data_IF_627049325181
#
_entry.id   IF_627049325181
#
_cell.length_a   1.000
_cell.length_b   1.000
_cell.length_c   1.000
_cell.angle_alpha   90.00
_cell.angle_beta   90.00
_cell.angle_gamma   90.00
#
_symmetry.space_group_name_H-M   'P 1'
#
loop_
_entity.id
_entity.type
_entity.pdbx_description
1 polymer ?
#
# COMPACT_ATOMS: atom_id res chain seq x y z
N UNK A 1 4.81 -20.12 7.72
CA UNK A 1 5.04 -20.54 6.29
C UNK A 1 6.11 -18.91 5.53
N UNK A 2 5.20 -18.02 5.79
CA UNK A 2 6.35 -16.80 4.93
C UNK A 2 7.53 -16.76 5.83
N UNK A 3 7.43 -16.33 6.75
CA UNK A 3 9.09 -16.53 7.81
C UNK A 3 9.85 -17.05 7.77
N UNK A 4 9.54 -18.71 7.41
CA UNK A 4 10.17 -19.53 7.09
C UNK A 4 10.75 -19.39 5.58
N UNK A 5 10.17 -19.14 4.14
CA UNK A 5 10.78 -18.97 2.92
C UNK A 5 10.47 -17.92 2.22
N UNK A 6 10.67 -16.58 2.92
CA UNK A 6 10.47 -15.52 2.24
C UNK A 6 9.23 -14.97 1.46
N UNK A 7 8.60 -15.97 1.20
CA UNK A 7 7.89 -15.97 -0.30
C UNK A 7 6.52 -16.49 0.32
N UNK A 8 5.52 -16.43 -0.42
CA UNK A 8 4.18 -16.87 -0.37
C UNK A 8 3.78 -17.98 -1.78
N UNK A 9 2.89 -18.95 -1.63
CA UNK A 9 3.27 -20.09 -2.03
C UNK A 9 1.72 -20.68 -2.88
N UNK A 10 1.54 -20.97 -4.18
CA UNK A 10 -0.01 -21.59 -4.19
C UNK A 10 -0.59 -22.09 -3.96
N UNK A 11 0.28 -23.52 -2.70
CA UNK A 11 -0.42 -24.72 -2.15
C UNK A 11 0.56 -24.21 -0.77
N UNK A 12 -0.53 -24.30 -0.15
CA UNK A 12 -0.04 -25.39 1.26
C UNK A 12 -0.32 -26.32 1.81
N UNK A 13 0.20 -27.01 2.47
CA UNK A 13 0.54 -28.36 2.86
C UNK A 13 -0.64 -28.13 4.19
N UNK A 14 -1.77 -28.78 4.81
CA UNK A 14 -3.49 -28.68 5.74
C UNK A 14 -2.66 -28.54 6.90
N UNK A 15 -1.81 -29.43 7.11
CA UNK A 15 -1.04 -29.78 8.63
C UNK A 15 -0.29 -29.47 8.93
N UNK A 16 0.77 -28.71 8.44
CA UNK A 16 1.91 -28.47 8.10
C UNK A 16 2.25 -26.68 7.89
N UNK A 17 3.38 -25.75 8.37
CA UNK A 17 3.54 -24.77 7.81
C UNK A 17 4.68 -25.14 6.81
N UNK A 18 3.99 -25.84 5.69
CA UNK A 18 5.44 -26.36 4.57
C UNK A 18 4.36 -25.84 2.54
N UNK A 19 5.16 -25.46 2.27
CA UNK A 19 4.68 -26.38 1.06
C UNK A 19 3.36 -27.07 0.98
N UNK A 20 2.23 -26.85 -0.19
CA UNK A 20 1.87 -27.95 -0.75
C UNK A 20 1.95 -28.69 -1.33
N UNK A 21 1.96 -30.23 -1.80
CA UNK A 21 2.78 -31.66 -2.17
C UNK A 21 2.69 -31.08 -4.01
N UNK A 22 2.08 -29.93 -4.66
CA UNK A 22 1.77 -29.80 -5.55
C UNK A 22 2.28 -28.04 -6.27
N UNK A 23 3.05 -27.47 -5.21
CA UNK A 23 3.81 -26.34 -4.89
C UNK A 23 5.01 -26.32 -5.84
N UNK A 24 5.41 -25.37 -6.99
CA UNK A 24 5.96 -25.62 -7.92
C UNK A 24 7.35 -24.38 -7.00
N UNK A 25 8.44 -24.77 -6.69
CA UNK A 25 9.65 -23.37 -6.40
C UNK A 25 8.97 -22.25 -6.81
N UNK A 26 9.45 -21.28 -6.24
CA UNK A 26 9.59 -19.93 -6.41
C UNK A 26 8.38 -19.49 -7.21
N UNK A 27 7.18 -20.24 -7.04
CA UNK A 27 5.78 -19.76 -7.85
C UNK A 27 4.93 -19.31 -6.95
N UNK A 28 4.23 -18.39 -7.00
CA UNK A 28 3.27 -17.65 -5.81
C UNK A 28 2.19 -18.04 -6.44
N UNK A 29 1.62 -18.16 -7.68
CA UNK A 29 0.18 -18.41 -8.39
C UNK A 29 -0.93 -17.48 -7.81
N UNK A 30 -1.76 -17.59 -7.27
CA UNK A 30 -2.67 -16.57 -7.07
C UNK A 30 -2.81 -15.97 -5.78
N UNK A 31 -2.36 -16.97 -4.80
CA UNK A 31 -2.41 -16.80 -3.70
C UNK A 31 -1.32 -15.57 -3.10
N UNK A 32 -0.73 -14.78 -3.83
CA UNK A 32 -0.04 -13.80 -3.83
C UNK A 32 -0.69 -12.78 -4.28
N UNK A 33 -1.72 -12.17 -4.91
CA UNK A 33 -2.48 -11.42 -5.02
C UNK A 33 -3.31 -11.10 -3.87
N UNK A 34 -4.24 -11.74 -2.97
CA UNK A 34 -5.11 -10.97 -1.92
C UNK A 34 -4.13 -10.73 -1.02
N UNK A 35 -2.82 -11.11 -0.23
CA UNK A 35 -1.83 -10.49 0.49
C UNK A 35 -1.79 -9.20 -0.19
N UNK A 36 -1.03 -8.87 -1.09
CA UNK A 36 -0.61 -7.86 -1.52
C UNK A 36 -1.67 -6.56 -1.59
N UNK A 37 -2.86 -6.88 -2.33
CA UNK A 37 -4.34 -6.07 -2.54
C UNK A 37 -4.27 -5.72 -1.11
N UNK A 38 -4.86 -6.42 -0.39
CA UNK A 38 -5.40 -6.65 1.49
C UNK A 38 -4.30 -5.77 1.87
N UNK A 39 -2.90 -5.76 2.37
CA UNK A 39 -1.83 -4.99 2.76
C UNK A 39 -1.81 -3.70 2.29
N UNK A 40 -2.13 -3.38 0.77
CA UNK A 40 -1.43 -1.75 0.22
C UNK A 40 -3.24 -1.22 0.31
N UNK A 41 -4.13 -1.45 0.09
CA UNK A 41 -5.40 -1.24 -0.47
C UNK A 41 -6.43 -1.21 0.83
N UNK A 42 -6.46 -1.79 1.56
CA UNK A 42 -7.28 -2.22 2.98
C UNK A 42 -6.15 -1.46 4.46
N UNK A 43 -5.24 -2.25 4.50
CA UNK A 43 -4.19 -1.60 5.94
C UNK A 43 -3.34 -0.56 5.94
N UNK A 44 -2.73 -0.26 5.07
CA UNK A 44 -2.17 0.66 4.01
C UNK A 44 -3.05 1.95 3.24
N UNK A 45 -4.27 1.63 3.56
CA UNK A 45 -5.39 2.67 2.72
C UNK A 45 -5.02 3.03 1.55
N UNK A 46 -4.19 2.78 0.94
CA UNK A 46 -3.54 3.42 -0.31
C UNK A 46 -4.22 2.62 -2.02
N UNK A 47 -4.89 3.55 -2.36
CA UNK A 47 -6.03 3.24 -3.37
C UNK A 47 -5.90 4.02 -4.56
N UNK A 48 -5.84 4.09 -5.76
CA UNK A 48 -4.93 4.49 -7.23
C UNK A 48 -6.17 4.81 -8.09
N UNK A 49 -6.76 6.35 -8.76
CA UNK A 49 -7.40 5.81 -9.85
C UNK A 49 -6.36 6.11 -10.91
N UNK A 50 -5.93 5.56 -11.69
CA UNK A 50 -5.73 6.32 -12.70
C UNK A 50 -6.03 7.16 -13.85
N UNK A 51 -7.00 6.76 -14.10
CA UNK A 51 -7.98 7.51 -14.98
C UNK A 51 -8.26 8.67 -14.56
N UNK A 52 -8.69 9.22 -13.76
CA UNK A 52 -9.26 10.48 -12.88
C UNK A 52 -7.52 10.86 -12.77
N UNK A 53 -6.42 10.77 -12.71
CA UNK A 53 -5.36 11.23 -11.87
C UNK A 53 -5.00 11.03 -10.26
N UNK A 54 -5.92 10.23 -9.93
CA UNK A 54 -6.21 10.41 -8.30
C UNK A 54 -5.99 9.81 -7.60
N UNK A 55 -4.97 9.71 -6.11
CA UNK A 55 -4.70 8.96 -5.03
C UNK A 55 -5.40 9.04 -4.14
N UNK A 56 -5.67 7.94 -3.30
CA UNK A 56 -7.04 8.40 -2.15
C UNK A 56 -5.91 7.11 -0.99
N UNK A 57 -5.12 8.27 0.11
CA UNK A 57 -4.68 7.76 1.46
C UNK A 57 -5.05 7.66 2.67
N UNK A 58 -5.87 6.51 2.40
CA UNK A 58 -6.84 6.15 4.17
C UNK A 58 -6.06 5.99 5.51
N UNK A 59 -5.90 6.72 5.93
CA UNK A 59 -4.79 6.79 7.25
C UNK A 59 -5.31 6.09 8.09
N UNK A 60 -5.22 4.49 8.62
CA UNK A 60 -6.05 3.81 9.63
C UNK A 60 -5.06 3.74 11.23
N UNK A 61 -3.56 3.16 10.13
CA UNK A 61 -2.67 2.87 11.44
C UNK A 61 -2.45 4.15 12.26
N UNK A 62 -1.72 4.21 13.47
CA UNK A 62 -1.24 4.39 13.95
C UNK A 62 0.08 5.00 14.07
N UNK A 63 0.68 3.64 13.52
CA UNK A 63 2.80 3.22 13.75
C UNK A 63 2.97 3.75 12.40
N UNK A 64 4.31 4.56 12.12
CA UNK A 64 4.69 4.68 10.97
C UNK A 64 4.50 3.60 10.03
N UNK A 65 4.80 4.07 8.51
CA UNK A 65 4.98 2.81 7.70
C UNK A 65 4.80 3.58 6.14
N UNK A 66 4.75 2.93 5.16
CA UNK A 66 5.28 3.77 3.88
C UNK A 66 5.32 2.24 2.99
N UNK A 67 5.25 3.01 1.43
CA UNK A 67 5.54 2.47 0.45
C UNK A 67 6.59 3.13 -1.14
N UNK A 68 7.46 2.37 -1.02
CA UNK A 68 8.22 2.94 -2.11
C UNK A 68 7.65 2.39 -3.39
N UNK A 69 8.09 3.09 -4.76
CA UNK A 69 8.04 3.41 -5.71
C UNK A 69 6.66 2.37 -6.30
N UNK A 70 5.43 2.74 -5.58
CA UNK A 70 4.34 2.37 -5.76
C UNK A 70 3.86 3.16 -7.79
N UNK A 71 3.66 1.42 -8.36
CA UNK A 71 3.36 2.09 -9.79
C UNK A 71 2.06 3.57 -9.95
N UNK A 72 1.99 4.28 -10.82
CA UNK A 72 0.82 4.78 -11.09
C UNK A 72 0.41 5.07 -12.52
N UNK A 73 0.13 4.69 -12.93
CA UNK A 73 -0.11 4.35 -14.92
C UNK A 73 1.08 3.89 -15.50
N UNK A 74 1.38 4.87 -16.65
CA UNK A 74 2.55 3.90 -17.51
C UNK A 74 3.62 4.16 -16.80
N UNK A 75 4.24 5.26 -16.50
CA UNK A 75 5.58 5.79 -15.73
C UNK A 75 5.79 6.68 -14.52
N UNK A 76 4.28 6.19 -13.95
CA UNK A 76 4.06 7.40 -12.60
C UNK A 76 4.60 6.06 -11.40
N UNK A 77 5.09 6.90 -11.02
CA UNK A 77 6.19 6.25 -9.42
C UNK A 77 5.44 7.29 -8.23
N UNK A 78 5.18 6.29 -7.08
CA UNK A 78 5.05 7.41 -5.99
C UNK A 78 5.42 6.71 -4.42
N UNK A 79 6.38 7.45 -3.74
CA UNK A 79 6.93 7.19 -2.60
C UNK A 79 5.95 7.76 -1.23
N UNK A 80 5.58 6.77 -0.41
CA UNK A 80 4.53 7.64 0.14
C UNK A 80 5.48 6.85 2.07
N UNK A 81 5.47 8.04 2.76
CA UNK A 81 5.43 7.65 4.07
C UNK A 81 4.52 8.91 5.61
N UNK A 82 3.84 7.59 5.90
CA UNK A 82 3.10 8.15 6.92
C UNK A 82 3.38 8.02 8.47
N UNK A 83 4.23 9.33 8.77
CA UNK A 83 4.78 9.23 10.39
C UNK A 83 3.95 8.43 11.12
N UNK A 84 4.73 8.29 12.16
CA UNK A 84 3.95 7.52 13.40
C UNK A 84 2.89 8.82 14.26
N UNK A 85 1.97 8.56 14.44
CA UNK A 85 0.92 9.63 15.41
C UNK A 85 0.24 8.85 16.18
N UNK A 86 0.20 9.73 17.60
CA UNK A 86 -0.44 9.20 19.08
C UNK A 86 -2.09 8.72 19.29
N UNK A 87 -2.76 9.33 18.10
CA UNK A 87 -4.56 8.31 17.97
C UNK A 87 -4.94 8.63 16.61
N UNK A 88 -5.82 7.58 16.19
CA UNK A 88 -6.74 7.54 14.91
C UNK A 88 -7.25 9.02 14.76
N UNK A 89 -7.86 9.66 15.74
CA UNK A 89 -8.26 11.13 15.31
C UNK A 89 -7.25 12.75 15.37
N UNK A 90 -5.74 12.36 15.48
CA UNK A 90 -5.03 13.01 14.91
C UNK A 90 -4.74 13.07 13.25
N UNK A 91 -4.78 14.53 12.90
CA UNK A 91 -3.88 14.46 11.47
C UNK A 91 -3.06 13.61 11.23
N UNK A 92 -2.80 12.60 10.25
CA UNK A 92 -1.36 11.97 10.08
C UNK A 92 -0.50 12.84 8.97
N UNK A 93 0.63 13.00 9.37
CA UNK A 93 1.81 13.96 8.17
C UNK A 93 1.89 12.46 7.44
N UNK A 94 1.80 12.80 6.16
CA UNK A 94 2.12 11.91 5.22
C UNK A 94 2.95 13.08 4.10
N UNK A 95 4.06 12.22 3.95
CA UNK A 95 4.87 12.86 2.84
C UNK A 95 4.98 11.39 1.45
N UNK A 96 4.70 12.66 0.56
CA UNK A 96 4.63 11.69 -1.09
C UNK A 96 5.84 12.36 -1.70
N UNK A 97 6.19 11.48 -2.38
CA UNK A 97 6.96 11.75 -3.78
C UNK A 97 6.46 10.96 -4.76
N UNK A 98 6.36 11.64 -5.93
CA UNK A 98 5.47 11.56 -7.24
C UNK A 98 6.55 12.34 -8.28
N UNK A 99 6.46 11.88 -9.29
CA UNK A 99 7.26 12.14 -11.10
C UNK A 99 6.07 12.30 -11.42
N UNK A 100 4.53 12.37 -11.51
CA UNK A 100 3.68 12.94 -12.47
C UNK A 100 2.78 13.59 -11.08
N UNK A 101 1.95 14.66 -11.62
CA UNK A 101 0.80 15.23 -11.15
C UNK A 101 -0.39 14.39 -10.91
N UNK A 102 -1.05 14.51 -9.67
CA UNK A 102 -2.04 14.20 -9.24
C UNK A 102 -3.23 14.63 -8.13
N UNK A 103 -4.23 14.82 -7.58
CA UNK A 103 -4.91 14.84 -6.70
C UNK A 103 -4.82 13.72 -5.91
N UNK A 104 -4.74 14.36 -4.59
CA UNK A 104 -4.59 13.39 -3.69
C UNK A 104 -5.34 13.64 -2.25
N UNK A 105 -6.27 12.49 -1.89
CA UNK A 105 -7.14 12.46 -0.90
C UNK A 105 -6.59 11.73 0.07
N UNK A 106 -6.44 12.20 1.34
CA UNK A 106 -5.78 12.03 2.59
C UNK A 106 -7.58 12.03 3.27
N UNK A 107 -7.34 10.64 4.05
CA UNK A 107 -8.56 10.25 5.10
C UNK A 107 -7.74 10.09 6.10
N UNK A 108 -8.90 10.35 7.49
CA UNK A 108 -7.96 9.91 8.17
C UNK A 108 -9.68 10.56 9.53
N UNK A 109 -10.19 8.97 10.12
CA UNK A 109 -11.50 8.68 10.74
C UNK A 109 -12.53 9.15 9.52
N UNK A 110 -13.34 10.21 10.45
CA UNK A 110 -14.38 10.79 9.42
C UNK A 110 -14.45 12.12 8.75
N UNK A 111 -12.62 12.33 8.62
CA UNK A 111 -12.07 13.50 8.16
C UNK A 111 -11.37 13.37 6.72
N UNK A 112 -11.60 14.31 5.77
CA UNK A 112 -10.73 14.12 4.68
C UNK A 112 -10.57 15.48 3.62
N UNK A 113 -9.08 15.32 3.49
CA UNK A 113 -8.37 16.77 2.53
C UNK A 113 -7.87 16.06 1.32
N UNK A 114 -8.27 17.37 0.31
CA UNK A 114 -7.98 17.02 -0.75
C UNK A 114 -6.49 18.04 -1.46
N UNK A 115 -6.01 17.49 -1.95
CA UNK A 115 -4.83 18.57 -2.29
C UNK A 115 -4.32 18.16 -3.86
N UNK A 116 -4.29 19.02 -4.88
CA UNK A 116 -3.51 19.39 -5.96
C UNK A 116 -2.00 18.79 -5.83
N UNK A 117 -1.17 17.90 -6.23
CA UNK A 117 0.42 17.93 -6.19
C UNK A 117 0.73 17.72 -7.64
N UNK A 118 2.08 18.56 -7.77
CA UNK A 118 3.03 18.27 -9.27
C UNK A 118 3.90 17.30 -9.01
N UNK A 119 4.51 16.87 -10.27
CA UNK A 119 6.02 16.33 -9.85
C UNK A 119 6.57 16.93 -8.74
N UNK A 120 7.10 15.94 -8.10
CA UNK A 120 8.41 16.50 -6.55
C UNK A 120 7.78 15.82 -5.21
N UNK A 121 8.14 16.52 -4.26
CA UNK A 121 8.25 15.87 -2.61
C UNK A 121 6.87 16.82 -1.86
N UNK A 122 5.68 16.23 -1.68
CA UNK A 122 5.08 17.47 -0.78
C UNK A 122 4.41 16.58 0.57
N UNK A 123 4.56 17.56 1.52
CA UNK A 123 3.84 17.00 2.83
C UNK A 123 1.85 17.54 2.93
N UNK A 124 0.99 16.67 3.27
CA UNK A 124 0.02 16.93 3.78
C UNK A 124 -0.87 16.80 5.16
#
# INVERSE_FOLDING_TARGET
MFRKTGTFWEYYAPEDAAPGFMARKDFVGWTGLPPIAELIEYIFGIRANVEDSRLTIDVNLTDAYGVSRYPFGQSGLIDIKVAKRTSKGEKPKVTVKTNTPMEITLMWGDRQQTTHVRAGTHTL
#
